data_IF_809251830918
#
_entry.id   IF_809251830918
#
_cell.length_a   1.000
_cell.length_b   1.000
_cell.length_c   1.000
_cell.angle_alpha   90.00
_cell.angle_beta   90.00
_cell.angle_gamma   90.00
#
_symmetry.space_group_name_H-M   'P 1'
#
loop_
_entity.id
_entity.type
_entity.pdbx_description
1 polymer ?
#
# COMPACT_ATOMS: atom_id res chain seq x y z
N UNK A 1 0.56 -4.69 32.71
CA UNK A 1 -0.04 -4.80 31.61
C UNK A 1 0.15 -3.81 30.33
N UNK A 2 0.51 -2.68 30.22
CA UNK A 2 0.68 -1.65 29.71
C UNK A 2 1.66 -1.30 28.41
N UNK A 3 3.02 -2.01 28.41
CA UNK A 3 4.14 -2.14 27.93
C UNK A 3 3.86 -2.73 26.27
N UNK A 4 2.63 -3.61 26.52
CA UNK A 4 2.65 -4.26 25.23
C UNK A 4 1.97 -3.65 24.32
N UNK A 5 1.40 -2.77 24.71
CA UNK A 5 0.36 -2.25 23.68
C UNK A 5 1.10 -0.11 23.35
N UNK A 6 2.10 -0.41 23.75
CA UNK A 6 2.97 0.98 23.71
C UNK A 6 3.70 0.76 22.56
N UNK A 7 4.10 -0.73 22.48
CA UNK A 7 5.04 -1.66 21.64
C UNK A 7 4.47 -1.82 20.67
N UNK A 8 3.62 -2.47 20.66
CA UNK A 8 2.28 -2.61 19.37
C UNK A 8 2.05 -1.40 18.53
N UNK A 9 1.89 -0.77 18.96
CA UNK A 9 1.46 0.82 18.24
C UNK A 9 2.48 1.45 17.96
N UNK A 10 3.82 1.47 18.62
CA UNK A 10 5.15 2.03 17.45
C UNK A 10 5.13 1.96 16.17
N UNK A 11 5.25 2.62 15.49
CA UNK A 11 5.32 3.22 13.84
C UNK A 11 3.78 2.82 13.59
N UNK A 12 3.27 2.70 14.22
CA UNK A 12 1.93 2.53 13.15
C UNK A 12 1.40 3.31 12.26
N UNK A 13 1.59 4.60 12.95
CA UNK A 13 1.29 5.68 11.44
C UNK A 13 2.67 6.11 10.41
N UNK A 14 3.78 4.93 10.76
CA UNK A 14 4.65 5.14 9.97
C UNK A 14 4.35 4.83 8.68
N UNK A 15 4.92 5.88 7.61
CA UNK A 15 4.67 5.76 6.53
C UNK A 15 5.20 4.18 5.79
N UNK A 16 5.15 3.13 5.25
CA UNK A 16 5.97 2.32 4.50
C UNK A 16 7.77 2.25 4.23
N UNK A 17 8.55 2.26 4.86
CA UNK A 17 9.92 2.68 4.75
C UNK A 17 10.83 3.06 2.98
N UNK A 18 9.75 2.42 2.18
CA UNK A 18 9.96 2.34 1.07
C UNK A 18 8.75 3.94 0.46
N UNK A 19 8.44 4.44 0.86
CA UNK A 19 7.59 5.49 0.54
C UNK A 19 7.72 6.95 1.41
N UNK A 20 9.13 7.10 2.31
CA UNK A 20 8.86 8.05 2.94
C UNK A 20 9.87 9.15 2.43
N UNK A 21 10.61 8.86 1.45
CA UNK A 21 11.65 10.20 0.73
C UNK A 21 11.11 9.89 -0.58
N UNK A 22 10.83 8.72 -1.50
CA UNK A 22 10.66 8.61 -2.31
C UNK A 22 9.53 7.45 -2.72
N UNK A 23 8.66 7.82 -3.42
CA UNK A 23 7.52 6.47 -3.61
C UNK A 23 8.60 5.68 -5.22
N UNK A 24 8.06 4.28 -4.30
CA UNK A 24 9.04 3.44 -5.60
C UNK A 24 8.56 3.35 -6.53
N UNK A 25 9.32 3.27 -7.38
CA UNK A 25 9.22 3.35 -8.92
C UNK A 25 7.90 2.18 -9.52
N UNK A 26 8.19 1.12 -8.75
CA UNK A 26 6.95 0.01 -9.89
C UNK A 26 5.89 0.83 -9.17
N UNK A 27 5.50 1.40 -8.13
CA UNK A 27 4.22 2.34 -7.84
C UNK A 27 4.56 3.33 -8.34
N UNK A 28 5.36 4.03 -8.49
CA UNK A 28 4.72 5.21 -9.71
C UNK A 28 4.62 4.80 -11.43
N UNK A 29 5.11 3.97 -12.03
CA UNK A 29 4.98 3.39 -12.90
C UNK A 29 3.28 2.60 -12.89
N UNK A 30 2.83 2.94 -12.14
CA UNK A 30 1.22 2.61 -11.94
C UNK A 30 0.31 3.62 -11.71
N UNK A 31 0.68 4.88 -11.41
CA UNK A 31 0.44 5.80 -11.93
C UNK A 31 -0.35 6.65 -13.22
N UNK A 32 -0.88 7.03 -13.50
CA UNK A 32 -1.30 7.75 -14.80
C UNK A 32 -0.17 8.45 -15.60
N UNK A 33 0.27 8.15 -16.54
CA UNK A 33 1.47 8.93 -17.12
C UNK A 33 1.27 10.63 -16.95
N UNK A 34 2.84 11.28 -16.85
CA UNK A 34 2.98 12.26 -16.11
C UNK A 34 2.57 13.35 -14.49
N UNK A 35 2.31 11.98 -14.22
CA UNK A 35 1.41 12.34 -12.20
C UNK A 35 3.34 12.60 -12.19
N UNK A 36 2.83 13.73 -11.19
CA UNK A 36 4.01 14.22 -10.12
C UNK A 36 3.03 13.61 -8.91
N UNK A 37 4.74 12.95 -7.92
CA UNK A 37 4.20 12.91 -6.48
C UNK A 37 4.36 13.72 -5.60
N UNK A 38 3.52 14.89 -5.04
CA UNK A 38 3.69 15.65 -4.36
C UNK A 38 4.24 15.38 -2.72
N UNK A 39 3.22 14.65 -2.07
CA UNK A 39 4.23 14.08 -0.91
C UNK A 39 3.07 11.97 -0.97
N UNK A 40 3.90 11.58 0.67
CA UNK A 40 3.44 10.00 0.72
C UNK A 40 3.21 10.49 2.45
N UNK A 41 2.42 9.77 2.78
CA UNK A 41 1.72 10.13 4.92
C UNK A 41 1.38 8.61 4.89
N UNK A 42 2.36 8.43 6.05
CA UNK A 42 1.76 7.05 6.57
C UNK A 42 0.25 7.49 7.07
N UNK A 43 -0.74 6.63 6.97
CA UNK A 43 -2.24 6.34 7.61
C UNK A 43 -2.75 5.13 8.23
N UNK A 44 -1.16 4.02 8.61
CA UNK A 44 -2.04 3.73 9.75
C UNK A 44 -1.16 2.14 9.49
N UNK A 45 -1.08 1.31 10.45
CA UNK A 45 -0.80 -0.35 10.51
C UNK A 45 -1.64 -1.17 10.87
N UNK A 46 -1.33 -2.44 9.56
CA UNK A 46 -2.40 -3.32 10.70
C UNK A 46 -1.00 -4.66 10.98
N UNK A 47 -1.45 -6.02 11.44
CA UNK A 47 -0.33 -6.57 11.55
C UNK A 47 0.18 -7.51 10.31
N UNK A 48 -0.10 -6.80 9.18
CA UNK A 48 -0.14 -7.97 8.32
C UNK A 48 0.39 -6.84 7.05
N UNK A 49 -0.21 -5.11 7.47
CA UNK A 49 -0.01 -4.50 5.98
C UNK A 49 -0.02 -2.79 6.66
N UNK A 50 1.41 -2.23 6.03
CA UNK A 50 1.18 -0.78 6.81
C UNK A 50 0.07 0.12 5.23
N UNK A 51 -0.17 1.29 5.87
CA UNK A 51 -1.03 2.13 4.61
C UNK A 51 0.05 3.49 4.31
N UNK A 52 -0.18 4.20 3.29
CA UNK A 52 0.17 5.29 3.49
C UNK A 52 -1.15 6.11 1.95
N UNK A 53 -1.47 6.99 2.21
CA UNK A 53 -1.69 8.37 1.30
C UNK A 53 -1.11 8.76 0.72
N UNK A 54 -0.92 8.72 -0.58
CA UNK A 54 0.03 9.22 -1.99
C UNK A 54 -0.63 10.22 -2.27
N UNK A 55 -0.39 11.58 -2.28
CA UNK A 55 -1.32 12.90 -2.95
C UNK A 55 -0.17 12.91 -4.41
N UNK A 56 -0.85 12.62 -5.21
CA UNK A 56 0.19 13.55 -6.71
C UNK A 56 -0.90 14.57 -7.17
N UNK A 57 0.05 15.02 -8.71
CA UNK A 57 -0.46 16.06 -9.20
C UNK A 57 -0.60 15.86 -10.41
N UNK A 58 -1.63 15.30 -11.60
CA UNK A 58 -1.95 14.76 -12.98
C UNK A 58 -1.44 15.96 -13.72
N UNK A 59 -0.86 15.34 -14.74
CA UNK A 59 -0.38 15.87 -15.75
C UNK A 59 -1.06 17.05 -16.29
N UNK A 60 -2.35 17.22 -16.49
CA UNK A 60 -3.38 17.89 -16.31
C UNK A 60 -3.71 19.58 -15.32
N UNK A 61 -2.90 18.89 -14.04
CA UNK A 61 -2.79 19.48 -12.90
C UNK A 61 -3.95 19.32 -12.28
N UNK A 62 -4.66 18.49 -11.71
CA UNK A 62 -5.64 17.93 -11.12
C UNK A 62 -4.84 17.39 -10.07
N UNK A 63 -5.27 17.58 -8.32
CA UNK A 63 -4.55 16.92 -7.50
C UNK A 63 -5.47 15.52 -7.27
N UNK A 64 -4.62 14.73 -7.16
CA UNK A 64 -5.50 13.24 -7.10
C UNK A 64 -4.69 12.55 -6.07
N UNK A 65 -5.41 11.96 -5.10
CA UNK A 65 -4.72 11.15 -3.75
C UNK A 65 -5.05 9.70 -3.92
N UNK A 66 -4.53 8.92 -3.78
CA UNK A 66 -4.59 7.22 -3.93
C UNK A 66 -4.31 6.76 -2.26
N UNK A 67 -4.53 5.55 -2.55
CA UNK A 67 -4.67 4.54 -0.83
C UNK A 67 -3.79 3.56 -1.40
N UNK A 68 -2.67 3.51 -0.54
CA UNK A 68 -1.63 3.06 -0.71
C UNK A 68 -1.17 1.78 0.17
N UNK A 69 -1.89 0.61 0.01
CA UNK A 69 -1.42 -0.43 0.84
C UNK A 69 0.02 -1.83 0.75
N UNK A 70 0.89 -1.36 1.68
CA UNK A 70 1.75 -2.60 1.47
C UNK A 70 1.76 -3.41 2.59
N UNK A 71 2.39 -4.86 1.60
CA UNK A 71 2.51 -5.51 2.92
C UNK A 71 3.53 -5.24 3.95
N UNK A 72 3.90 -5.78 4.98
CA UNK A 72 4.52 -5.64 5.97
C UNK A 72 4.57 -6.47 7.31
N UNK A 73 5.47 -7.08 7.73
CA UNK A 73 5.59 -7.85 9.16
C UNK A 73 5.52 -7.12 10.48
N UNK A 74 5.01 -6.78 11.19
CA UNK A 74 4.53 -5.78 12.32
C UNK A 74 5.55 -6.70 13.74
N UNK A 75 6.09 -7.98 13.42
CA UNK A 75 6.98 -8.83 14.36
C UNK A 75 7.71 -9.32 12.97
N UNK A 76 9.20 -9.00 13.49
CA UNK A 76 10.30 -9.34 12.59
C UNK A 76 10.94 -10.63 12.76
N UNK A 77 9.53 -11.70 13.08
CA UNK A 77 9.53 -12.89 13.53
C UNK A 77 9.91 -14.20 12.07
N UNK A 78 10.84 -15.10 12.07
CA UNK A 78 10.54 -15.68 11.17
C UNK A 78 9.74 -16.27 10.24
N UNK A 79 8.30 -16.26 11.24
CA UNK A 79 7.42 -17.34 10.74
C UNK A 79 6.23 -15.86 10.24
N UNK A 80 6.35 -14.77 10.30
CA UNK A 80 5.57 -13.61 10.37
C UNK A 80 6.19 -13.42 9.09
N UNK A 81 7.19 -13.13 8.83
CA UNK A 81 8.03 -12.84 7.76
C UNK A 81 7.88 -13.84 6.13
N UNK A 82 8.30 -15.24 6.77
CA UNK A 82 7.44 -16.24 5.74
C UNK A 82 6.22 -15.98 4.89
N UNK A 83 5.41 -15.92 5.94
CA UNK A 83 3.89 -16.00 5.41
C UNK A 83 3.49 -14.64 4.52
N UNK A 84 4.18 -13.86 4.70
CA UNK A 84 3.65 -12.74 3.58
C UNK A 84 4.86 -11.71 3.12
N UNK A 85 6.17 -12.36 2.73
CA UNK A 85 6.99 -12.65 1.64
C UNK A 85 6.54 -13.26 0.55
N UNK A 86 7.10 -12.78 -0.38
CA UNK A 86 6.99 -13.89 -1.88
C UNK A 86 5.68 -13.88 -2.11
N UNK A 87 5.45 -15.30 -2.57
CA UNK A 87 4.32 -15.44 -3.31
C UNK A 87 2.83 -14.94 -2.72
N UNK A 88 3.18 -15.47 -1.45
CA UNK A 88 1.96 -15.36 -0.52
C UNK A 88 0.98 -13.80 -0.46
N UNK A 89 1.97 -13.63 -0.13
CA UNK A 89 2.51 -11.18 0.23
C UNK A 89 1.70 -11.29 -1.37
N UNK A 90 2.42 -11.39 -2.36
CA UNK A 90 1.59 -11.56 -3.70
C UNK A 90 0.23 -11.73 -4.49
N UNK A 91 0.18 -12.79 -3.90
CA UNK A 91 -1.58 -13.48 -3.95
C UNK A 91 -2.61 -12.89 -2.95
N UNK A 92 -1.84 -12.40 -1.72
CA UNK A 92 -2.65 -11.23 -1.02
C UNK A 92 -3.42 -10.11 -1.67
N UNK A 93 -2.25 -9.22 -2.14
CA UNK A 93 -2.69 -8.33 -3.05
C UNK A 93 -3.23 -7.93 -3.85
N UNK A 94 -3.16 -9.18 -4.81
CA UNK A 94 -3.72 -9.91 -6.20
C UNK A 94 -5.28 -9.93 -5.48
N UNK A 95 -5.48 -10.85 -4.72
CA UNK A 95 -6.81 -11.11 -4.33
C UNK A 95 -7.61 -9.54 -3.69
N UNK A 96 -6.76 -8.90 -3.06
CA UNK A 96 -7.65 -7.70 -2.83
C UNK A 96 -7.72 -6.67 -4.23
N UNK A 97 -6.77 -6.67 -5.32
CA UNK A 97 -7.29 -6.29 -6.38
C UNK A 97 -8.25 -6.61 -6.99
N UNK A 98 -8.75 -8.25 -7.19
CA UNK A 98 -9.65 -8.48 -7.93
C UNK A 98 -10.75 -8.68 -7.43
N UNK A 99 -10.69 -8.84 -5.76
CA UNK A 99 -12.07 -9.00 -5.34
C UNK A 99 -12.73 -7.07 -5.03
N UNK A 100 -11.83 -5.99 -4.87
CA UNK A 100 -12.11 -5.06 -5.18
C UNK A 100 -12.72 -4.49 -6.26
N UNK A 101 -12.09 -4.97 -7.86
CA UNK A 101 -12.50 -4.65 -9.18
C UNK A 101 -13.79 -5.69 -9.30
N UNK A 102 -14.00 -6.72 -9.00
CA UNK A 102 -15.28 -7.34 -8.70
C UNK A 102 -16.77 -6.91 -7.78
N UNK A 103 -16.24 -6.51 -7.06
CA UNK A 103 -17.21 -5.76 -6.17
C UNK A 103 -17.75 -3.98 -6.68
N UNK A 104 -16.70 -3.31 -7.84
CA UNK A 104 -17.15 -2.35 -8.39
C UNK A 104 -17.44 -2.70 -9.79
N UNK A 105 -17.89 -3.72 -10.33
CA UNK A 105 -17.88 -4.27 -11.40
C UNK A 105 -19.74 -4.58 -11.20
N UNK A 106 -19.88 -4.85 -10.28
CA UNK A 106 -21.81 -5.03 -9.44
C UNK A 106 -22.24 -3.75 -8.76
N UNK A 107 -21.51 -2.90 -8.22
CA UNK A 107 -22.03 -1.96 -7.62
C UNK A 107 -20.87 -1.00 -7.61
N UNK A 108 -20.33 -0.07 -8.58
CA UNK A 108 -19.86 0.71 -9.13
C UNK A 108 -19.91 2.01 -7.61
N UNK A 109 -18.99 2.67 -6.97
CA UNK A 109 -18.80 3.21 -5.85
C UNK A 109 -18.92 2.82 -4.49
N UNK A 110 -19.13 1.62 -4.67
CA UNK A 110 -19.50 1.00 -3.22
C UNK A 110 -17.93 1.13 -2.21
N UNK A 111 -17.20 0.27 -3.23
CA UNK A 111 -15.39 0.15 -2.52
C UNK A 111 -14.84 1.21 -3.83
N UNK A 112 -13.89 1.97 -2.92
CA UNK A 112 -12.87 2.56 -3.93
C UNK A 112 -12.16 2.00 -4.75
N UNK A 113 -12.19 2.69 -6.31
CA UNK A 113 -11.64 2.41 -7.52
C UNK A 113 -10.56 1.25 -7.33
N UNK A 114 -9.90 0.54 -7.36
CA UNK A 114 -9.05 -0.66 -7.39
C UNK A 114 -7.88 0.06 -8.89
N UNK A 115 -6.74 0.72 -8.60
CA UNK A 115 -6.05 1.66 -9.28
C UNK A 115 -5.05 0.37 -10.07
N UNK A 116 -3.93 -0.27 -9.15
CA UNK A 116 -2.90 -1.29 -9.09
C UNK A 116 -2.60 -2.41 -8.24
N UNK A 117 -1.95 -3.33 -8.95
CA UNK A 117 -0.98 -4.01 -7.23
C UNK A 117 -0.23 -5.01 -8.35
N UNK A 118 1.23 -4.94 -7.25
CA UNK A 118 2.32 -5.26 -8.29
C UNK A 118 3.02 -5.56 -6.69
N UNK A 119 4.94 -5.43 -7.31
CA UNK A 119 6.16 -5.47 -6.43
C UNK A 119 6.75 -4.33 -6.54
N UNK A 120 6.91 -4.34 -5.34
CA UNK A 120 8.50 -2.75 -5.16
C UNK A 120 9.54 -3.31 -6.22
N UNK A 121 10.16 -2.26 -6.92
CA UNK A 121 11.38 -2.25 -7.49
C UNK A 121 12.61 -2.44 -6.82
N UNK A 122 12.44 -1.48 -5.79
CA UNK A 122 13.51 -1.84 -4.60
C UNK A 122 13.59 -3.04 -3.63
N UNK A 123 12.10 -3.77 -3.25
CA UNK A 123 12.18 -4.96 -2.94
C UNK A 123 11.30 -5.77 -3.64
N UNK A 124 12.00 -7.17 -3.79
CA UNK A 124 11.05 -7.87 -4.68
C UNK A 124 10.22 -8.84 -4.19
N UNK A 125 10.21 -8.58 -2.29
CA UNK A 125 9.82 -9.19 -1.34
C UNK A 125 8.77 -8.45 -1.02
N UNK A 126 8.14 -7.51 -1.25
CA UNK A 126 7.32 -6.39 -0.77
C UNK A 126 6.50 -5.75 -2.49
N UNK A 127 5.03 -6.09 -1.85
CA UNK A 127 4.30 -5.92 -2.72
C UNK A 127 3.20 -5.08 -2.29
N UNK A 128 2.51 -4.30 -3.51
CA UNK A 128 1.31 -3.65 -3.07
C UNK A 128 0.04 -3.80 -3.28
N UNK A 129 -0.60 -2.81 -2.81
CA UNK A 129 -2.38 -2.77 -3.63
C UNK A 129 -2.26 -1.16 -3.74
N UNK A 130 -2.96 -0.53 -4.66
CA UNK A 130 -3.25 0.70 -5.36
C UNK A 130 -4.62 1.11 -5.32
N UNK A 131 -5.66 2.00 -4.51
CA UNK A 131 -6.53 2.36 -5.15
C UNK A 131 -6.75 3.71 -4.67
N UNK A 132 -8.30 4.04 -5.50
CA UNK A 132 -8.37 5.56 -5.25
C UNK A 132 -8.73 5.89 -3.56
N UNK A 133 -8.52 7.15 -3.42
CA UNK A 133 -8.57 7.92 -1.65
C UNK A 133 -9.96 8.64 -1.71
#
# INVERSE_FOLDING_TARGET
MDDYRASAMSGLFDAPKAAESDLDEGVKECLPPGSEVLSVKGHGASLWTRSARVDTKLAEGTLKSYFLKTRFSANQTAWSMQVATGDNGRSMMRGEFESSKAINAVISGFAPGPVAWGTFKSDPDLHFFLQDN
#
